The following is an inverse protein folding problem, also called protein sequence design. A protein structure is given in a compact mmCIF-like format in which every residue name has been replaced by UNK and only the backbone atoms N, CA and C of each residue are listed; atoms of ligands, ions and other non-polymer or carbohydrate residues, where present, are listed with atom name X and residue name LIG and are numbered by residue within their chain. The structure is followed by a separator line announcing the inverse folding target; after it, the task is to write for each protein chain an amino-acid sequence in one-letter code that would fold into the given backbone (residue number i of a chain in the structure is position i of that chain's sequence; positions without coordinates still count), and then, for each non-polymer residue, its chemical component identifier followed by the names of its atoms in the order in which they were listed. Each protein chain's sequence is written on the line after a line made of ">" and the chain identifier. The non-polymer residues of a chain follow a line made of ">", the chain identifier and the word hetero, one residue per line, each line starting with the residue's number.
data_IF_910154612499
#
_entry.id   IF_910154612499
#
_cell.length_a   1.000
_cell.length_b   1.000
_cell.length_c   1.000
_cell.angle_alpha   90.00
_cell.angle_beta   90.00
_cell.angle_gamma   90.00
#
_symmetry.space_group_name_H-M   'P 1'
#
loop_
_entity.id
_entity.type
_entity.pdbx_description
1 polymer ?
#
# COMPACT_ATOMS: atom_id res chain seq x y z
N UNK A 1 -27.83 10.23 -8.54
CA UNK A 1 -27.94 8.61 -7.92
C UNK A 1 -26.83 8.00 -7.56
N UNK A 2 -25.77 8.19 -8.81
CA UNK A 2 -24.95 7.80 -8.62
C UNK A 2 -23.72 7.72 -8.04
N UNK A 3 -23.59 8.95 -7.70
CA UNK A 3 -22.60 9.60 -6.25
C UNK A 3 -22.63 8.66 -5.06
N UNK A 4 -23.78 8.28 -4.34
CA UNK A 4 -23.97 7.30 -3.49
C UNK A 4 -23.91 6.35 -3.67
N UNK A 5 -23.78 5.93 -5.17
CA UNK A 5 -23.49 4.21 -5.21
C UNK A 5 -22.33 3.76 -5.33
N UNK A 6 -21.12 5.21 -5.71
CA UNK A 6 -20.03 5.26 -5.67
C UNK A 6 -19.36 5.01 -4.46
N UNK A 7 -20.20 6.36 -3.55
CA UNK A 7 -19.69 5.95 -2.29
C UNK A 7 -19.87 4.91 -1.11
N UNK A 8 -20.71 3.82 -1.81
CA UNK A 8 -21.43 2.90 -1.10
C UNK A 8 -20.36 1.90 -1.64
N UNK A 9 -19.56 1.20 -2.59
CA UNK A 9 -19.00 1.08 -2.82
C UNK A 9 -17.26 1.05 -2.32
N UNK A 10 -16.85 2.60 -2.06
CA UNK A 10 -15.64 3.10 -1.80
C UNK A 10 -15.27 3.23 0.21
N UNK A 11 -16.63 2.71 0.44
CA UNK A 11 -16.71 2.02 2.26
C UNK A 11 -16.20 1.09 1.97
N UNK A 12 -16.07 0.06 1.13
CA UNK A 12 -16.27 -2.10 1.20
C UNK A 12 -14.44 -1.74 1.64
N UNK A 13 -15.35 -2.54 3.26
CA UNK A 13 -13.45 -2.71 3.94
C UNK A 13 -12.97 -4.01 3.09
N UNK A 14 -13.58 -4.63 1.89
CA UNK A 14 -12.80 -5.30 1.30
C UNK A 14 -12.12 -4.63 -0.27
N UNK A 15 -12.70 -4.19 -0.29
CA UNK A 15 -12.03 -3.24 -1.15
C UNK A 15 -10.90 -2.28 -1.04
N UNK A 16 -10.82 -1.34 0.12
CA UNK A 16 -9.69 -0.95 1.39
C UNK A 16 -8.49 -1.46 1.52
N UNK A 17 -9.08 -2.81 2.00
CA UNK A 17 -7.88 -3.61 2.77
C UNK A 17 -7.41 -4.27 1.03
N UNK A 18 -7.57 -4.85 -0.25
CA UNK A 18 -6.92 -4.79 -1.83
C UNK A 18 -6.34 -4.05 -1.98
N UNK A 19 -6.56 -2.35 -2.02
CA UNK A 19 -6.26 -1.49 -2.28
C UNK A 19 -5.23 -0.99 -1.27
N UNK A 20 -5.42 -1.35 0.06
CA UNK A 20 -3.88 -1.25 0.95
C UNK A 20 -2.85 -2.21 0.97
N UNK A 21 -3.09 -3.30 0.18
CA UNK A 21 -2.00 -4.21 -0.13
C UNK A 21 -1.82 -4.39 -1.05
N UNK A 22 -2.32 -3.75 -2.04
CA UNK A 22 -1.32 -3.20 -3.54
C UNK A 22 -0.27 -1.92 -3.05
N UNK A 23 -1.17 -0.94 -2.10
CA UNK A 23 0.16 0.00 -2.16
C UNK A 23 0.86 -0.43 -1.47
N UNK A 24 1.29 -0.82 -0.26
CA UNK A 24 1.72 -1.49 0.73
C UNK A 24 2.92 -2.53 -0.36
N UNK A 25 2.01 -2.82 -1.18
CA UNK A 25 3.39 -4.00 -1.68
C UNK A 25 4.01 -3.52 -2.59
N UNK A 26 3.75 -2.79 -3.32
CA UNK A 26 4.86 -1.41 -4.30
C UNK A 26 5.35 -0.64 -3.27
N UNK A 27 5.04 -0.13 -1.83
CA UNK A 27 6.09 0.84 -1.47
C UNK A 27 6.88 0.01 -0.94
N UNK A 28 6.60 -1.30 -0.30
CA UNK A 28 7.23 -2.09 0.41
C UNK A 28 8.23 -2.60 -0.46
N UNK A 29 7.99 -3.42 -1.69
CA UNK A 29 9.16 -3.40 -2.44
C UNK A 29 9.91 -2.33 -3.12
N UNK A 30 9.66 -1.12 -3.49
CA UNK A 30 10.51 0.01 -3.45
C UNK A 30 11.30 0.12 -2.46
N UNK A 31 11.44 0.25 -1.19
CA UNK A 31 12.04 -0.20 -0.09
C UNK A 31 12.71 -0.97 0.39
N UNK A 32 12.29 -2.38 -0.39
CA UNK A 32 13.37 -3.60 -0.77
C UNK A 32 14.16 -3.45 -1.75
N UNK A 33 13.38 -2.73 -2.80
CA UNK A 33 14.83 -2.09 -4.09
C UNK A 33 15.79 -1.45 -2.97
N UNK A 34 15.35 -0.17 -2.82
CA UNK A 34 16.27 0.53 -2.20
C UNK A 34 17.34 -0.21 -1.32
N UNK A 35 16.94 -0.78 -0.41
CA UNK A 35 18.22 -1.26 0.01
C UNK A 35 18.57 -2.77 -0.60
N UNK A 36 18.22 -3.27 -1.62
CA UNK A 36 18.78 -3.91 -2.80
C UNK A 36 20.20 -3.45 -3.00
N UNK A 37 20.18 -2.03 -4.00
CA UNK A 37 21.78 -1.55 -3.80
C UNK A 37 22.24 -1.52 -2.88
N UNK A 38 22.61 -1.00 -1.60
CA UNK A 38 22.98 -1.03 -0.66
C UNK A 38 23.47 -3.01 -0.62
N UNK A 39 22.70 -3.97 -0.61
CA UNK A 39 23.18 -5.18 -0.03
C UNK A 39 22.74 -6.02 -1.96
N UNK A 40 23.83 -5.87 -2.25
CA UNK A 40 23.28 -6.72 -3.73
C UNK A 40 23.46 -7.97 -3.82
N UNK A 41 23.92 -8.96 -2.75
CA UNK A 41 23.71 -10.52 -2.77
C UNK A 41 22.57 -10.74 -2.15
N UNK A 42 21.48 -10.11 -1.36
CA UNK A 42 20.62 -9.80 -0.50
C UNK A 42 19.47 -9.15 -1.46
N UNK A 43 19.38 -8.73 -2.70
CA UNK A 43 18.99 -8.17 -2.97
C UNK A 43 17.56 -8.41 -3.67
N UNK A 44 17.47 -9.83 -4.09
CA UNK A 44 16.21 -10.79 -4.25
C UNK A 44 15.32 -10.57 -3.41
N UNK A 45 15.85 -11.17 -2.23
CA UNK A 45 15.17 -11.53 -1.03
C UNK A 45 14.74 -10.60 -0.14
N UNK A 46 15.75 -8.90 -0.80
CA UNK A 46 15.16 -8.34 0.18
C UNK A 46 14.21 -7.35 -0.27
N UNK A 47 13.55 -7.51 -1.57
CA UNK A 47 12.47 -6.56 -2.97
C UNK A 47 11.63 -7.49 -2.30
N UNK A 48 11.30 -8.94 -2.36
CA UNK A 48 10.25 -10.03 -2.23
C UNK A 48 9.98 -9.74 -0.90
N UNK A 49 10.62 -9.80 0.63
CA UNK A 49 10.74 -9.39 1.84
C UNK A 49 9.75 -8.28 1.56
N UNK A 50 10.57 -7.07 1.30
CA UNK A 50 9.88 -5.52 0.95
C UNK A 50 8.60 -5.85 0.94
N UNK A 51 8.43 -6.16 -0.20
CA UNK A 51 6.99 -6.38 -1.49
C UNK A 51 5.68 -6.83 -0.38
N UNK A 52 6.28 -8.47 0.43
CA UNK A 52 5.00 -9.06 1.30
C UNK A 52 5.09 -8.05 2.31
N UNK A 53 6.05 -8.16 3.14
CA UNK A 53 5.89 -7.12 4.24
C UNK A 53 5.31 -5.87 4.14
N UNK A 54 5.34 -5.39 3.23
CA UNK A 54 4.76 -4.19 2.86
C UNK A 54 3.33 -4.24 2.48
N UNK A 55 2.99 -5.33 1.46
CA UNK A 55 1.58 -5.91 1.42
C UNK A 55 0.72 -6.14 2.49
N UNK A 56 1.65 -6.80 3.91
CA UNK A 56 0.66 -7.31 4.35
C UNK A 56 0.37 -6.11 5.30
N UNK A 57 1.47 -4.98 6.18
CA UNK A 57 1.11 -3.68 6.71
C UNK A 57 -0.02 -2.87 5.65
N UNK A 58 0.14 -2.75 4.59
CA UNK A 58 -0.90 -2.31 3.97
C UNK A 58 -1.89 -2.60 3.97
N UNK A 59 -1.94 -3.92 3.22
CA UNK A 59 -3.84 -4.70 3.78
C UNK A 59 -3.90 -4.28 5.22
N UNK A 60 -3.47 -4.38 6.56
CA UNK A 60 -3.85 -4.06 8.04
C UNK A 60 -3.93 -2.52 7.90
N UNK A 61 -3.29 -1.17 7.19
CA UNK A 61 -3.77 -0.45 7.34
C UNK A 61 -5.01 0.06 6.17
N UNK A 62 -5.66 -0.33 5.25
CA UNK A 62 -6.59 -0.39 4.50
C UNK A 62 -7.73 -0.87 5.43
N UNK A 63 -7.34 -2.21 5.92
CA UNK A 63 -8.73 -2.79 6.31
C UNK A 63 -8.81 -1.66 8.19
N UNK A 64 -8.30 -1.71 8.36
CA UNK A 64 -8.75 -0.84 10.03
C UNK A 64 -8.53 0.60 9.81
N UNK A 65 -8.34 1.48 8.79
CA UNK A 65 -8.51 2.81 8.37
C UNK A 65 -8.84 2.97 7.22
N UNK A 66 -9.27 2.17 6.37
CA UNK A 66 -10.12 2.67 5.16
C UNK A 66 -9.84 3.74 4.51
N UNK A 67 -11.11 4.32 4.08
CA UNK A 67 -10.93 6.19 3.51
C UNK A 67 -10.17 7.00 4.05
N UNK A 68 -9.45 6.84 5.36
CA UNK A 68 -8.90 7.59 5.88
C UNK A 68 -7.54 7.54 5.65
N UNK A 69 -7.04 6.28 5.69
CA UNK A 69 -5.17 5.64 5.16
C UNK A 69 -5.50 6.38 3.67
N UNK A 70 -6.35 5.64 2.47
CA UNK A 70 -6.37 5.89 1.16
C UNK A 70 -6.05 7.83 0.81
N UNK A 71 -6.93 8.68 1.65
CA UNK A 71 -6.85 9.53 1.20
C UNK A 71 -6.24 10.50 2.01
N UNK A 72 -5.52 10.45 2.84
CA UNK A 72 -4.21 10.88 3.98
C UNK A 72 -3.36 10.14 2.26
N UNK A 73 -3.38 9.13 1.80
CA UNK A 73 -2.04 8.93 0.94
C UNK A 73 -2.47 9.17 -0.35
N UNK A 74 -3.30 10.02 -0.72
CA UNK A 74 -3.49 10.88 -1.92
C UNK A 74 -3.08 12.37 -1.38
N UNK A 75 -3.16 13.19 0.12
CA UNK A 75 -3.00 14.03 -0.20
C UNK A 75 -1.37 14.25 0.16
N UNK A 76 -1.06 13.25 1.15
CA UNK A 76 0.66 13.03 1.06
C UNK A 76 1.23 12.08 0.22
N UNK A 77 1.23 11.65 -1.49
CA UNK A 77 1.54 10.96 -1.75
C UNK A 77 2.36 11.72 -3.30
N UNK A 78 2.36 12.98 -2.90
CA UNK A 78 3.30 14.10 -3.54
C UNK A 78 4.57 14.13 -2.86
N UNK A 79 4.76 14.13 -1.14
CA UNK A 79 6.03 14.39 -0.61
C UNK A 79 6.87 13.11 -1.20
N UNK A 80 6.26 12.01 -1.81
CA UNK A 80 6.91 11.09 -1.92
C UNK A 80 7.87 10.86 -3.33
N UNK A 81 7.44 12.23 -3.98
CA UNK A 81 8.20 12.90 -5.56
C UNK A 81 9.05 13.85 -5.51
#
# INVERSE_FOLDING_TARGET
>A
MDAKRMEERTDDPIVNLIAGGLLGSVGGAGLGFSVSLAFTGWAVVAFFAGGVAGGVLGMALGYFRGDSFTEWLKENLWRFW
#
